data_IF_661825587050
#
_entry.id   IF_661825587050
#
_cell.length_a   1.000
_cell.length_b   1.000
_cell.length_c   1.000
_cell.angle_alpha   90.00
_cell.angle_beta   90.00
_cell.angle_gamma   90.00
#
_symmetry.space_group_name_H-M   'P 1'
#
loop_
_entity.id
_entity.type
_entity.pdbx_description
1 polymer ?
#
# COMPACT_ATOMS: atom_id res chain seq x y z
N UNK A 1 -0.70 -9.38 -8.62
CA UNK A 1 0.16 -8.12 -9.93
C UNK A 1 1.06 -7.39 -8.48
N UNK A 2 2.44 -7.38 -8.30
CA UNK A 2 3.31 -5.98 -7.95
C UNK A 2 3.73 -5.26 -8.59
N UNK A 3 2.67 -4.17 -9.08
CA UNK A 3 3.44 -3.02 -10.15
C UNK A 3 4.87 -1.74 -9.45
N UNK A 4 5.41 -1.63 -9.94
CA UNK A 4 6.06 -0.29 -9.27
C UNK A 4 6.48 0.72 -10.49
N UNK A 5 6.25 2.01 -10.01
CA UNK A 5 6.45 2.65 -11.03
C UNK A 5 6.90 4.04 -10.23
N UNK A 6 7.20 5.06 -11.09
CA UNK A 6 7.82 6.35 -10.40
C UNK A 6 6.92 7.44 -11.35
N UNK A 7 6.63 8.01 -12.25
CA UNK A 7 6.02 8.83 -13.00
C UNK A 7 5.01 8.97 -12.65
N UNK A 8 3.93 10.24 -11.70
CA UNK A 8 2.56 10.35 -10.91
C UNK A 8 1.60 10.25 -11.93
N UNK A 9 1.61 10.63 -13.42
CA UNK A 9 1.00 10.47 -14.27
C UNK A 9 0.67 8.91 -14.65
N UNK A 10 1.86 8.03 -14.50
CA UNK A 10 2.00 6.86 -14.93
C UNK A 10 1.41 5.97 -13.62
N UNK A 11 1.09 6.24 -12.58
CA UNK A 11 0.81 5.53 -11.31
C UNK A 11 -0.89 5.96 -11.00
N UNK A 12 -1.09 7.57 -11.70
CA UNK A 12 -2.55 7.20 -11.79
C UNK A 12 -3.19 6.36 -13.16
N UNK A 13 -2.69 6.70 -13.89
CA UNK A 13 -3.28 5.66 -15.12
C UNK A 13 -3.06 4.71 -14.74
N UNK A 14 -2.16 3.72 -14.14
CA UNK A 14 -2.14 1.93 -13.82
C UNK A 14 -3.32 2.35 -12.28
N UNK A 15 -3.79 3.15 -11.38
CA UNK A 15 -4.72 3.12 -11.13
C UNK A 15 -6.20 2.84 -11.64
N UNK A 16 -6.43 3.82 -13.05
CA UNK A 16 -7.29 3.74 -13.65
C UNK A 16 -7.74 2.18 -14.36
N UNK A 17 -6.27 1.26 -14.76
CA UNK A 17 -6.20 0.36 -15.95
C UNK A 17 -6.65 -0.67 -14.77
N UNK A 18 -5.82 -0.67 -13.54
CA UNK A 18 -6.24 -2.07 -12.56
C UNK A 18 -7.20 -2.15 -11.89
N UNK A 19 -7.83 -1.11 -10.92
CA UNK A 19 -9.11 -1.08 -10.14
C UNK A 19 -9.87 -1.44 -10.94
N UNK A 20 -10.59 -2.82 -10.69
CA UNK A 20 -12.19 -3.00 -11.46
C UNK A 20 -13.32 -2.56 -10.97
N UNK A 21 -14.38 -2.81 -11.26
CA UNK A 21 -15.68 -2.51 -10.87
C UNK A 21 -16.44 -3.72 -9.30
N UNK A 22 -16.43 -2.78 -8.33
CA UNK A 22 -16.75 -3.54 -7.36
C UNK A 22 -15.70 -3.91 -6.66
N UNK A 23 -14.23 -3.59 -7.16
CA UNK A 23 -12.99 -3.89 -5.62
C UNK A 23 -13.04 -2.68 -4.81
N UNK A 24 -12.60 -3.44 -3.47
CA UNK A 24 -11.92 -2.50 -2.55
C UNK A 24 -10.85 -2.04 -2.90
N UNK A 25 -10.38 -0.86 -2.37
CA UNK A 25 -9.04 -0.30 -2.45
C UNK A 25 -8.50 -0.33 -0.95
N UNK A 26 -7.09 -0.20 -1.16
CA UNK A 26 -6.20 0.65 0.13
C UNK A 26 -5.26 1.60 -0.32
N UNK A 27 -5.87 2.85 -0.44
CA UNK A 27 -4.44 3.33 -0.63
C UNK A 27 -4.31 4.44 0.60
N UNK A 28 -2.38 4.27 0.25
CA UNK A 28 -1.44 5.02 1.19
C UNK A 28 -0.69 5.86 0.40
N UNK A 29 -1.24 7.30 1.22
CA UNK A 29 -0.42 8.54 0.97
C UNK A 29 -1.34 9.25 -0.57
N UNK A 30 -2.83 9.25 -0.37
CA UNK A 30 -3.29 9.87 -1.68
C UNK A 30 -3.30 11.57 -1.10
N UNK A 31 -2.45 12.34 -0.25
CA UNK A 31 -2.52 13.87 -0.26
C UNK A 31 -3.44 14.10 -0.21
N UNK A 32 -3.98 15.43 -1.60
CA UNK A 32 -5.25 15.85 -1.89
C UNK A 32 -6.66 14.85 -3.01
N UNK A 33 -6.11 13.38 -3.12
CA UNK A 33 -6.89 12.90 -3.57
C UNK A 33 -7.06 12.73 -5.06
N UNK A 34 -6.18 13.34 -5.76
CA UNK A 34 -6.08 13.48 -7.54
C UNK A 34 -5.40 12.16 -8.04
N UNK A 35 -5.27 11.25 -7.18
CA UNK A 35 -4.70 9.80 -7.73
C UNK A 35 -6.01 9.04 -7.14
N UNK A 36 -7.04 8.74 -6.49
CA UNK A 36 -7.97 8.30 -6.21
C UNK A 36 -9.25 8.96 -6.91
N UNK A 37 -9.41 10.02 -7.37
CA UNK A 37 -10.16 10.40 -8.38
C UNK A 37 -10.20 9.66 -9.64
N UNK A 38 -8.94 8.92 -10.02
CA UNK A 38 -8.50 8.18 -11.28
C UNK A 38 -9.60 6.17 -11.27
N UNK A 39 -9.86 5.90 -9.96
CA UNK A 39 -10.67 4.83 -9.84
C UNK A 39 -12.01 5.03 -8.86
N UNK A 40 -11.92 6.14 -8.14
CA UNK A 40 -13.06 6.24 -6.77
C UNK A 40 -14.31 5.35 -7.42
N UNK A 41 -15.30 5.76 -8.59
CA UNK A 41 -15.95 5.43 -9.13
C UNK A 41 -16.55 4.29 -9.86
N UNK A 42 -15.51 3.15 -9.70
CA UNK A 42 -14.71 1.68 -9.88
C UNK A 42 -15.58 1.32 -8.49
N UNK A 43 -14.54 1.62 -7.67
CA UNK A 43 -14.29 1.24 -6.55
C UNK A 43 -15.45 0.67 -5.54
N UNK A 44 -15.90 -0.39 -4.53
CA UNK A 44 -17.23 -0.62 -3.99
C UNK A 44 -16.90 0.13 -2.71
N UNK A 45 -15.11 0.23 -2.24
CA UNK A 45 -15.16 1.04 -0.80
C UNK A 45 -13.33 1.56 -1.43
N UNK A 46 -13.05 2.57 -0.84
CA UNK A 46 -11.38 2.81 -0.54
C UNK A 46 -11.54 3.83 0.32
N UNK A 47 -10.35 3.19 1.38
CA UNK A 47 -9.91 3.34 2.38
C UNK A 47 -8.52 4.26 2.17
N UNK A 48 -8.52 5.19 2.40
CA UNK A 48 -7.50 6.35 2.67
C UNK A 48 -6.73 6.87 3.82
N UNK A 49 -5.29 6.96 3.63
CA UNK A 49 -4.36 6.46 4.69
C UNK A 49 -3.58 7.68 4.49
N UNK A 50 -3.68 8.53 5.19
CA UNK A 50 -2.29 9.66 5.45
C UNK A 50 -2.41 10.20 6.94
N UNK A 51 -1.29 10.77 7.02
CA UNK A 51 -0.43 11.50 8.20
C UNK A 51 -0.41 12.92 8.12
N UNK A 52 -0.41 13.77 6.72
CA UNK A 52 -0.36 14.51 6.45
C UNK A 52 -1.33 15.59 7.00
N UNK A 53 -0.94 16.77 7.64
CA UNK A 53 -1.68 17.67 8.85
C UNK A 53 -2.12 18.89 7.57
N UNK A 54 -1.24 19.17 6.46
CA UNK A 54 -1.56 19.43 5.42
C UNK A 54 -2.73 19.39 4.93
N UNK A 55 -3.04 18.02 4.08
CA UNK A 55 -3.98 17.26 3.52
C UNK A 55 -5.45 16.77 4.34
N UNK A 56 -5.06 16.93 5.77
CA UNK A 56 -6.24 16.27 6.16
C UNK A 56 -7.41 16.48 6.21
N UNK A 57 -7.87 17.83 5.89
CA UNK A 57 -9.22 18.54 5.75
C UNK A 57 -9.89 18.47 4.66
N UNK A 58 -8.82 18.34 3.20
CA UNK A 58 -8.91 18.08 2.08
C UNK A 58 -9.47 16.69 1.98
N UNK A 59 -9.03 15.17 2.96
CA UNK A 59 -9.27 14.09 2.81
C UNK A 59 -10.61 13.99 3.50
N UNK A 60 -10.67 14.69 4.80
CA UNK A 60 -11.97 14.16 5.72
C UNK A 60 -13.24 15.03 4.89
N UNK A 61 -12.74 15.83 3.79
CA UNK A 61 -14.01 16.78 2.88
C UNK A 61 -14.37 15.76 1.38
N UNK A 62 -13.41 15.02 0.97
CA UNK A 62 -13.24 13.65 -0.18
C UNK A 62 -14.22 12.77 0.53
N UNK A 63 -14.06 12.33 1.72
CA UNK A 63 -14.69 10.89 2.29
C UNK A 63 -16.00 11.55 2.82
N UNK A 64 -16.10 12.64 3.09
CA UNK A 64 -17.98 12.96 3.25
C UNK A 64 -18.46 12.90 2.30
N UNK A 65 -18.08 13.53 0.55
CA UNK A 65 -18.57 13.93 -0.13
C UNK A 65 -18.30 12.10 -1.29
N UNK A 66 -17.84 11.60 -0.89
CA UNK A 66 -17.82 10.06 -1.48
C UNK A 66 -18.26 8.70 -0.49
N UNK A 67 -19.69 8.66 -0.35
CA UNK A 67 -19.88 7.59 0.29
C UNK A 67 -19.46 5.97 0.61
N UNK A 68 -18.63 6.13 -0.48
CA UNK A 68 -17.80 4.71 -0.90
C UNK A 68 -16.31 4.82 0.10
N UNK A 69 -15.89 6.23 0.37
CA UNK A 69 -14.85 6.00 0.41
C UNK A 69 -14.67 6.68 2.36
N UNK A 70 -13.65 6.03 2.95
CA UNK A 70 -13.52 6.23 4.40
C UNK A 70 -12.11 7.13 4.19
N UNK A 71 -11.57 7.58 5.31
CA UNK A 71 -10.39 8.10 6.10
C UNK A 71 -10.18 7.98 7.28
N UNK A 72 -8.57 7.29 7.32
CA UNK A 72 -7.90 7.02 8.34
C UNK A 72 -6.71 8.02 8.60
N UNK A 73 -6.72 8.78 9.52
CA UNK A 73 -5.76 9.60 10.03
C UNK A 73 -4.45 9.10 10.31
N UNK A 74 -3.49 9.16 9.84
CA UNK A 74 -2.33 8.19 10.59
C UNK A 74 -1.27 7.71 9.72
N UNK A 75 0.33 7.41 10.75
CA UNK A 75 1.25 6.97 10.01
C UNK A 75 0.80 5.98 9.18
N UNK A 76 1.32 5.36 8.24
CA UNK A 76 1.25 4.29 7.68
C UNK A 76 2.54 3.14 8.10
N UNK A 77 3.35 4.01 8.56
CA UNK A 77 4.11 3.15 9.10
C UNK A 77 3.82 2.19 10.77
N UNK A 78 2.95 3.19 11.30
CA UNK A 78 2.94 2.75 12.92
C UNK A 78 1.48 1.42 12.60
N UNK A 79 1.56 0.29 13.53
CA UNK A 79 0.92 -0.84 13.17
C UNK A 79 -0.67 0.07 14.20
N UNK A 80 -1.02 0.80 14.67
CA UNK A 80 -2.52 1.07 15.11
C UNK A 80 -2.99 2.06 14.26
N UNK A 81 -2.13 2.40 12.99
CA UNK A 81 -3.09 2.92 11.79
C UNK A 81 -3.50 1.46 10.75
N UNK A 82 -2.51 0.88 11.01
CA UNK A 82 -2.75 -0.27 10.05
C UNK A 82 -4.42 -0.97 10.48
N UNK A 83 -4.15 -1.62 11.99
CA UNK A 83 -5.55 -1.95 13.35
C UNK A 83 -6.05 -1.14 12.90
N UNK A 84 -6.20 0.56 12.75
CA UNK A 84 -7.44 1.25 12.26
C UNK A 84 -7.95 0.96 10.60
N UNK A 85 -7.11 1.20 9.71
CA UNK A 85 -7.65 0.85 8.59
C UNK A 85 -8.59 -0.60 8.74
N UNK A 86 -7.96 -1.69 9.02
CA UNK A 86 -8.40 -3.15 9.15
C UNK A 86 -9.77 -2.88 9.82
N UNK A 87 -10.34 -1.90 10.36
CA UNK A 87 -12.25 -1.42 11.55
C UNK A 87 -12.84 -1.62 10.11
N UNK A 88 -12.33 -0.87 8.71
CA UNK A 88 -13.28 -0.66 7.81
C UNK A 88 -12.89 -1.11 6.77
N UNK A 89 -12.07 -2.67 6.88
CA UNK A 89 -11.89 -3.17 5.99
C UNK A 89 -10.93 -4.43 6.16
N UNK A 90 -11.54 -5.94 6.05
CA UNK A 90 -11.08 -6.99 6.35
C UNK A 90 -10.07 -7.81 5.15
N UNK A 91 -9.87 -7.12 4.21
CA UNK A 91 -9.12 -7.58 2.83
C UNK A 91 -9.16 -6.29 1.85
N UNK A 92 -8.24 -6.40 1.21
CA UNK A 92 -8.31 -5.15 0.12
C UNK A 92 -8.32 -6.18 -1.39
N UNK A 93 -8.05 -5.78 -2.68
CA UNK A 93 -8.37 -6.02 -3.96
C UNK A 93 -7.22 -5.35 -4.64
N UNK A 94 -6.95 -4.28 -4.41
CA UNK A 94 -6.01 -3.28 -4.89
C UNK A 94 -5.54 -2.95 -3.83
N UNK A 95 -4.08 -2.90 -3.61
CA UNK A 95 -3.19 -1.81 -2.14
C UNK A 95 -2.43 -0.73 -3.15
N UNK A 96 -2.80 -0.12 -2.90
CA UNK A 96 -1.94 1.36 -3.73
C UNK A 96 -1.22 2.08 -3.02
N UNK A 97 0.01 2.39 -2.86
CA UNK A 97 1.25 2.96 -2.25
C UNK A 97 1.71 4.12 -2.78
N UNK A 98 1.59 5.16 -2.34
CA UNK A 98 2.51 6.62 -2.91
C UNK A 98 2.96 7.73 -1.54
N UNK A 99 4.03 7.03 -0.42
CA UNK A 99 4.21 8.01 0.46
C UNK A 99 5.25 9.22 0.01
N UNK A 100 4.96 9.75 -0.63
CA UNK A 100 5.78 10.95 -1.08
C UNK A 100 7.05 11.10 -1.41
N UNK A 101 7.21 10.57 -2.73
CA UNK A 101 8.84 11.47 -3.14
C UNK A 101 10.12 10.55 -3.45
N UNK A 102 9.37 9.20 -3.39
CA UNK A 102 10.45 7.90 -3.97
C UNK A 102 11.85 7.91 -3.36
N UNK A 103 12.07 9.07 -1.99
CA UNK A 103 13.47 8.91 -1.13
C UNK A 103 13.68 8.15 -0.67
N UNK A 104 12.66 6.68 0.01
CA UNK A 104 12.82 5.95 0.77
C UNK A 104 12.49 4.51 0.51
N UNK A 105 12.97 4.08 -0.25
CA UNK A 105 12.68 2.72 -0.78
C UNK A 105 12.33 1.87 0.06
N UNK A 106 13.29 1.60 1.12
CA UNK A 106 12.94 0.72 2.66
C UNK A 106 11.79 1.18 3.00
N UNK A 107 11.49 2.90 3.45
CA UNK A 107 10.48 2.73 4.04
C UNK A 107 9.00 2.16 3.19
N UNK A 108 9.37 2.38 2.00
CA UNK A 108 7.68 2.42 1.16
C UNK A 108 7.82 0.72 1.07
N UNK A 109 9.20 -0.29 0.90
CA UNK A 109 9.08 -1.73 0.99
C UNK A 109 8.15 -2.33 1.86
N UNK A 110 8.47 -1.52 3.25
CA UNK A 110 7.88 -2.05 4.52
C UNK A 110 6.94 -1.88 4.61
N UNK A 111 5.70 -0.76 4.11
CA UNK A 111 4.91 -0.25 4.61
C UNK A 111 3.97 -1.27 3.41
N UNK A 112 4.79 -1.42 1.92
CA UNK A 112 3.97 -2.48 1.10
C UNK A 112 4.19 -3.98 2.34
N UNK A 113 5.13 -4.18 2.49
CA UNK A 113 5.38 -5.64 3.10
C UNK A 113 4.55 -5.71 4.28
N UNK A 114 4.06 -4.82 5.26
CA UNK A 114 3.16 -5.50 6.17
C UNK A 114 2.11 -4.95 5.60
N UNK A 115 1.33 -3.96 4.93
CA UNK A 115 0.06 -3.83 4.79
C UNK A 115 -0.22 -5.20 3.85
N UNK A 116 0.61 -5.28 2.91
CA UNK A 116 0.05 -6.52 1.90
C UNK A 116 0.08 -7.83 2.78
N UNK A 117 0.49 -8.23 3.85
CA UNK A 117 0.90 -9.56 4.39
C UNK A 117 -0.82 -9.34 5.20
N UNK A 118 -1.30 -7.91 5.95
CA UNK A 118 -2.58 -8.08 6.57
C UNK A 118 -3.92 -8.18 5.80
N UNK A 119 -3.59 -7.53 4.54
CA UNK A 119 -4.58 -7.27 3.37
C UNK A 119 -4.67 -8.13 2.35
N UNK A 120 -3.40 -8.99 1.87
CA UNK A 120 -3.55 -9.98 0.98
C UNK A 120 -4.22 -9.27 -0.49
N UNK A 121 -3.60 -8.09 -1.08
CA UNK A 121 -4.26 -7.91 -2.24
C UNK A 121 -4.22 -8.75 -3.66
N UNK A 122 -5.29 -8.64 -4.28
CA UNK A 122 -4.76 -9.41 -5.66
C UNK A 122 -3.67 -8.50 -6.24
N UNK A 123 -4.07 -7.08 -6.38
CA UNK A 123 -2.67 -6.48 -6.76
C UNK A 123 -2.37 -5.12 -5.84
N UNK A 124 -0.86 -4.93 -5.85
CA UNK A 124 -0.23 -3.80 -5.19
C UNK A 124 0.22 -2.94 -6.86
N UNK A 125 0.10 -1.49 -6.29
CA UNK A 125 1.25 -0.42 -7.38
C UNK A 125 1.36 0.46 -6.30
N UNK A 126 2.96 0.22 -6.91
CA UNK A 126 3.89 0.85 -5.57
C UNK A 126 4.29 1.88 -6.42
N UNK A 127 4.26 3.54 -5.93
CA UNK A 127 5.33 4.51 -6.82
C UNK A 127 6.18 4.90 -5.88
N UNK A 128 7.18 4.61 -6.56
CA UNK A 128 8.87 4.39 -5.83
C UNK A 128 9.31 4.45 -6.57
N UNK A 129 10.82 5.81 -6.90
CA UNK A 129 11.64 5.78 -8.29
C UNK A 129 12.77 4.39 -7.12
N UNK A 130 13.22 4.70 -6.11
CA UNK A 130 14.78 3.91 -5.61
C UNK A 130 14.27 2.51 -5.69
N UNK A 131 12.97 2.08 -5.92
CA UNK A 131 12.62 0.43 -5.88
C UNK A 131 12.38 0.29 -7.55
N UNK A 132 11.71 0.87 -8.13
CA UNK A 132 11.78 0.89 -9.96
C UNK A 132 13.71 1.28 -10.06
N UNK A 133 14.48 1.79 -9.73
CA UNK A 133 16.04 2.04 -10.12
C UNK A 133 16.67 1.07 -9.68
N UNK A 134 16.41 0.07 -8.60
CA UNK A 134 17.01 -1.05 -7.96
C UNK A 134 16.32 -2.24 -8.81
N UNK A 135 15.20 -2.78 -9.30
CA UNK A 135 14.48 -3.16 -9.93
C UNK A 135 14.94 -3.67 -12.02
N UNK A 136 15.55 -2.36 -12.00
CA UNK A 136 15.94 -2.57 -13.10
C UNK A 136 17.25 -2.61 -13.24
N UNK A 137 18.26 -3.05 -12.17
CA UNK A 137 19.04 -3.47 -11.91
C UNK A 137 19.86 -4.83 -11.29
N UNK A 138 18.43 -5.06 -10.82
CA UNK A 138 18.71 -6.74 -9.86
C UNK A 138 18.49 -7.23 -11.20
N UNK A 139 19.34 -8.38 -10.54
CA UNK A 139 19.03 -9.85 -11.43
C UNK A 139 19.43 -10.63 -9.85
N UNK A 140 18.25 -11.99 -10.35
CA UNK A 140 17.96 -12.89 -9.14
C UNK A 140 18.88 -13.81 -9.84
N UNK A 141 20.28 -14.46 -8.76
CA UNK A 141 21.29 -15.14 -8.96
C UNK A 141 21.06 -16.60 -8.74
N UNK A 142 19.96 -17.22 -7.72
CA UNK A 142 19.50 -18.23 -7.30
C UNK A 142 18.56 -18.61 -8.29
N UNK A 143 18.80 -19.85 -8.42
CA UNK A 143 17.83 -20.57 -9.16
C UNK A 143 17.20 -21.87 -8.88
N UNK A 144 17.08 -21.43 -6.94
CA UNK A 144 15.81 -22.25 -6.37
C UNK A 144 14.74 -22.00 -6.20
N UNK A 145 14.81 -20.40 -6.46
CA UNK A 145 13.68 -20.06 -6.32
C UNK A 145 12.63 -19.99 -6.97
N UNK A 146 11.24 -20.40 -6.69
CA UNK A 146 10.41 -20.68 -7.80
C UNK A 146 9.91 -19.39 -8.81
N UNK A 147 9.68 -19.93 -10.01
CA UNK A 147 9.11 -19.29 -11.08
C UNK A 147 7.89 -18.04 -10.89
N UNK A 148 7.26 -19.19 -9.79
CA UNK A 148 5.65 -19.08 -9.78
C UNK A 148 5.32 -19.45 -8.28
N UNK A 149 4.90 -18.55 -7.34
CA UNK A 149 4.40 -18.52 -5.88
C UNK A 149 3.56 -19.17 -5.46
N UNK A 150 3.24 -19.98 -4.45
CA UNK A 150 1.71 -20.11 -4.47
C UNK A 150 0.49 -18.86 -4.12
N UNK A 151 1.35 -18.16 -3.36
CA UNK A 151 0.88 -16.58 -3.23
C UNK A 151 1.08 -15.50 -4.19
N UNK A 152 1.21 -16.15 -5.37
CA UNK A 152 1.76 -14.53 -6.24
C UNK A 152 2.94 -13.73 -5.77
N UNK A 153 3.69 -14.17 -4.91
CA UNK A 153 4.85 -13.31 -4.72
C UNK A 153 4.89 -13.24 -3.20
N UNK A 154 3.84 -13.10 -2.62
CA UNK A 154 3.55 -12.53 -1.46
C UNK A 154 3.99 -13.12 0.00
N UNK A 155 5.56 -12.97 -0.40
CA UNK A 155 6.36 -13.88 1.15
C UNK A 155 5.98 -14.92 1.88
N UNK A 156 6.24 -16.06 0.94
CA UNK A 156 5.29 -17.12 1.02
C UNK A 156 6.05 -18.09 2.32
N UNK A 157 7.09 -17.42 2.72
CA UNK A 157 7.37 -18.43 3.74
C UNK A 157 8.02 -17.29 4.88
N UNK A 158 8.06 -16.26 5.01
CA UNK A 158 7.51 -15.27 5.78
C UNK A 158 6.50 -15.15 6.99
N UNK A 159 6.37 -15.79 7.96
CA UNK A 159 4.91 -16.30 8.60
C UNK A 159 4.37 -15.39 8.56
N UNK A 160 3.01 -15.52 8.03
CA UNK A 160 2.00 -14.62 8.13
C UNK A 160 0.68 -15.30 8.61
N UNK A 161 0.58 -15.99 9.81
CA UNK A 161 -0.01 -16.90 10.52
C UNK A 161 -1.48 -15.66 10.98
N UNK A 162 -0.87 -14.76 11.74
CA UNK A 162 -1.71 -13.88 12.20
C UNK A 162 -0.87 -12.28 12.71
N UNK A 163 -1.78 -11.23 12.59
CA UNK A 163 -1.32 -9.76 13.01
C UNK A 163 -0.56 -10.02 14.01
N UNK A 164 -0.67 -10.57 15.11
CA UNK A 164 0.47 -11.14 16.67
C UNK A 164 1.61 -11.47 16.59
N UNK A 165 2.14 -12.17 15.26
CA UNK A 165 3.45 -13.03 14.96
C UNK A 165 3.76 -11.60 14.70
N UNK A 166 3.40 -10.79 13.30
CA UNK A 166 3.40 -9.65 12.60
C UNK A 166 3.84 -8.79 13.23
N UNK A 167 3.19 -8.71 14.37
CA UNK A 167 3.57 -7.29 15.64
C UNK A 167 4.60 -7.61 16.27
N UNK A 168 5.13 -9.02 16.68
CA UNK A 168 6.17 -9.50 17.28
C UNK A 168 7.77 -9.20 16.29
N UNK A 169 7.31 -9.73 15.13
CA UNK A 169 7.94 -9.43 14.16
C UNK A 169 8.60 -7.80 13.85
N UNK A 170 7.66 -7.36 14.10
CA UNK A 170 7.45 -5.46 13.59
C UNK A 170 8.29 -5.04 14.81
N UNK A 171 7.81 -5.35 16.09
CA UNK A 171 8.66 -5.01 17.05
C UNK A 171 10.18 -4.89 17.07
N UNK A 172 10.74 -5.71 16.29
CA UNK A 172 12.09 -5.50 15.93
C UNK A 172 12.64 -4.68 15.12
N UNK A 173 11.39 -3.71 14.30
CA UNK A 173 11.41 -2.50 13.47
C UNK A 173 11.19 -1.27 14.55
N UNK A 174 10.85 -1.43 15.71
CA UNK A 174 11.59 -0.71 16.96
C UNK A 174 12.89 -0.01 17.11
N UNK A 175 13.56 -1.51 16.91
CA UNK A 175 15.06 -1.02 16.97
C UNK A 175 15.99 -0.20 15.79
N UNK A 176 15.40 -0.23 14.92
CA UNK A 176 16.07 0.47 13.93
C UNK A 176 15.78 2.25 13.03
N UNK A 177 14.55 2.32 13.77
CA UNK A 177 14.11 3.61 13.92
C UNK A 177 14.90 4.87 14.93
N UNK A 178 15.73 3.98 15.62
CA UNK A 178 16.78 5.27 16.47
C UNK A 178 18.32 5.82 15.53
N UNK A 179 17.39 6.86 14.79
CA UNK A 179 18.38 7.77 14.13
C UNK A 179 17.88 9.56 14.76
#
# INVERSE_FOLDING_TARGET
>A
MIAVVYEVGRYRALLSEVVGVGDVVVEIGPHICKSTDAYVSKASKAVLVDKGSDCKQDLIEYSSKHGNVEFVFGDARDFSTLELAKKHVLSCDVLAVDLGGGRFPDTVFKVWGTWSGVFKPKHSIIRCRGIAEFLKKAKVMDGSLPATFPDSGWLTEYGRGTPVEMKNQLDEFSHWVKL
#
